data_IF_886795975713
#
_entry.id   IF_886795975713
#
_cell.length_a   1.000
_cell.length_b   1.000
_cell.length_c   1.000
_cell.angle_alpha   90.00
_cell.angle_beta   90.00
_cell.angle_gamma   90.00
#
_symmetry.space_group_name_H-M   'P 1'
#
loop_
_entity.id
_entity.type
_entity.pdbx_description
1 polymer ?
#
# COMPACT_ATOMS: atom_id res chain seq x y z
N UNK A 1 14.30 -65.44 227.67
CA UNK A 1 15.41 -65.10 226.26
C UNK A 1 15.60 -66.68 225.29
N UNK A 2 14.73 -66.54 224.07
CA UNK A 2 15.70 -67.05 222.73
C UNK A 2 14.38 -66.39 221.75
N UNK A 3 15.25 -65.25 221.21
CA UNK A 3 14.38 -64.91 219.71
C UNK A 3 15.09 -65.58 219.21
N UNK A 4 13.75 -65.83 217.83
CA UNK A 4 14.13 -66.32 216.09
C UNK A 4 14.17 -65.65 215.31
N UNK A 5 15.32 -65.43 214.68
CA UNK A 5 16.08 -64.70 213.76
C UNK A 5 15.18 -64.92 212.32
N UNK A 6 14.24 -64.32 212.13
CA UNK A 6 13.48 -64.15 210.09
C UNK A 6 14.48 -64.27 209.17
N UNK A 7 15.09 -64.58 208.36
CA UNK A 7 15.50 -64.56 207.07
C UNK A 7 15.32 -63.90 205.98
N UNK A 8 15.21 -63.35 205.55
CA UNK A 8 14.87 -62.84 204.25
C UNK A 8 15.34 -62.36 202.86
N UNK A 9 14.72 -63.24 201.94
CA UNK A 9 15.33 -63.22 200.53
C UNK A 9 15.45 -61.89 200.04
N UNK A 10 16.37 -61.71 199.31
CA UNK A 10 16.14 -60.63 197.94
C UNK A 10 15.84 -60.97 196.56
N UNK A 11 14.97 -59.34 196.38
CA UNK A 11 14.18 -59.65 195.03
C UNK A 11 14.51 -59.89 194.19
N UNK A 12 13.57 -60.32 193.31
CA UNK A 12 13.72 -61.71 191.88
C UNK A 12 12.72 -60.56 190.91
N UNK A 13 13.46 -59.06 190.10
CA UNK A 13 12.52 -58.88 189.23
C UNK A 13 12.58 -59.38 188.22
N UNK A 14 11.35 -59.14 187.47
CA UNK A 14 10.69 -60.39 186.51
C UNK A 14 10.93 -59.05 185.11
N UNK A 15 11.25 -60.25 184.01
CA UNK A 15 11.54 -59.34 182.49
C UNK A 15 10.52 -58.11 182.76
N UNK A 16 11.48 -56.88 182.04
CA UNK A 16 10.54 -55.73 181.52
C UNK A 16 9.51 -55.89 180.70
N UNK A 17 8.22 -55.56 180.84
CA UNK A 17 6.82 -55.84 180.12
C UNK A 17 6.50 -54.49 179.56
N UNK A 18 6.39 -54.42 178.57
CA UNK A 18 5.13 -53.31 177.50
C UNK A 18 3.85 -53.29 177.70
N UNK A 19 2.99 -51.92 177.52
CA UNK A 19 2.04 -52.22 177.18
C UNK A 19 1.49 -52.02 175.35
N UNK A 20 2.72 -52.46 175.24
CA UNK A 20 3.04 -52.48 173.24
C UNK A 20 3.73 -53.48 172.79
N UNK A 21 4.06 -53.18 171.36
CA UNK A 21 4.34 -54.81 170.62
C UNK A 21 6.26 -54.45 170.11
N UNK A 22 7.06 -55.34 170.09
CA UNK A 22 8.23 -55.31 169.97
C UNK A 22 9.01 -54.15 168.89
N UNK A 23 7.84 -53.66 168.03
CA UNK A 23 8.31 -52.57 167.17
C UNK A 23 8.17 -51.10 167.75
N UNK A 24 9.16 -50.41 167.31
CA UNK A 24 8.62 -48.80 167.26
C UNK A 24 9.09 -48.05 165.92
N UNK A 25 8.90 -46.71 166.06
CA UNK A 25 9.53 -46.26 164.76
C UNK A 25 10.79 -45.23 165.74
N UNK A 26 11.69 -45.01 165.16
CA UNK A 26 12.75 -43.70 165.25
C UNK A 26 12.14 -42.56 165.35
N UNK A 27 12.22 -41.76 166.80
CA UNK A 27 12.09 -40.87 167.43
C UNK A 27 10.91 -41.38 168.57
N UNK A 28 9.97 -42.59 168.52
CA UNK A 28 9.56 -42.68 169.42
C UNK A 28 9.70 -43.16 170.68
N UNK A 29 9.00 -42.37 171.83
CA UNK A 29 9.11 -42.82 173.10
C UNK A 29 7.79 -43.50 173.90
N UNK A 30 8.42 -44.53 174.33
CA UNK A 30 7.85 -45.59 174.71
C UNK A 30 8.07 -46.24 176.09
N UNK A 31 6.80 -46.04 176.94
CA UNK A 31 6.98 -46.53 178.39
C UNK A 31 6.82 -47.97 178.84
N UNK A 32 8.02 -48.80 179.53
CA UNK A 32 8.43 -50.18 179.57
C UNK A 32 8.13 -50.37 181.19
N UNK A 33 7.38 -51.08 181.77
CA UNK A 33 7.18 -51.88 183.16
C UNK A 33 7.86 -52.64 183.14
N UNK A 34 8.21 -53.16 185.11
CA UNK A 34 8.65 -54.73 185.63
C UNK A 34 8.02 -54.45 186.81
N UNK A 35 8.10 -55.75 187.45
CA UNK A 35 7.62 -55.89 188.81
C UNK A 35 8.33 -56.66 189.42
N UNK A 36 8.94 -56.66 190.77
CA UNK A 36 9.91 -57.42 191.82
C UNK A 36 9.37 -57.54 193.58
N UNK A 37 8.67 -58.15 194.04
CA UNK A 37 8.25 -58.45 195.32
C UNK A 37 9.76 -58.04 196.18
N UNK A 38 9.39 -57.25 197.46
CA UNK A 38 10.39 -56.75 198.09
C UNK A 38 11.50 -55.98 197.55
N UNK A 39 11.33 -55.01 196.32
CA UNK A 39 12.25 -54.06 195.88
C UNK A 39 12.07 -52.36 196.15
N UNK A 40 12.98 -52.17 196.89
CA UNK A 40 13.25 -50.75 196.55
C UNK A 40 13.67 -49.72 196.20
N UNK A 41 13.98 -50.29 195.16
CA UNK A 41 14.57 -49.40 193.90
C UNK A 41 15.17 -50.49 192.60
N UNK A 42 15.07 -49.63 191.36
CA UNK A 42 15.14 -50.42 189.64
C UNK A 42 16.20 -49.26 189.55
N UNK A 43 17.41 -50.32 188.62
CA UNK A 43 17.97 -49.74 187.47
C UNK A 43 17.65 -50.57 186.05
N UNK A 44 17.89 -49.41 185.07
CA UNK A 44 17.56 -50.11 184.05
C UNK A 44 18.18 -50.01 182.99
N UNK A 45 18.98 -50.89 182.25
CA UNK A 45 19.85 -50.92 180.90
C UNK A 45 19.37 -51.08 179.76
N UNK A 46 19.65 -50.56 178.84
CA UNK A 46 19.63 -50.55 177.40
C UNK A 46 20.66 -50.67 176.78
N UNK A 47 20.74 -52.14 176.23
CA UNK A 47 22.08 -52.04 174.90
C UNK A 47 21.56 -52.47 173.34
N UNK A 48 22.33 -51.71 172.27
CA UNK A 48 22.94 -50.60 172.32
C UNK A 48 22.46 -49.26 173.38
N UNK A 49 23.32 -48.58 173.67
CA UNK A 49 22.73 -47.13 174.30
C UNK A 49 22.68 -46.27 173.57
N UNK A 50 23.88 -46.40 172.12
CA UNK A 50 23.29 -45.46 171.34
C UNK A 50 21.98 -45.14 170.32
N UNK A 51 21.06 -46.55 170.64
CA UNK A 51 20.25 -46.43 169.17
C UNK A 51 18.55 -45.71 170.62
N UNK A 52 18.84 -45.47 172.10
CA UNK A 52 17.77 -45.00 172.28
C UNK A 52 18.52 -44.00 174.09
N UNK A 53 17.62 -43.69 174.45
CA UNK A 53 17.48 -42.88 175.77
C UNK A 53 16.68 -43.51 176.51
N UNK A 54 17.19 -43.63 177.74
CA UNK A 54 15.97 -44.25 178.77
C UNK A 54 16.02 -43.11 179.98
N UNK A 55 14.77 -43.19 180.95
CA UNK A 55 14.56 -42.35 181.70
C UNK A 55 14.14 -43.03 182.59
N UNK A 56 14.44 -43.79 183.66
CA UNK A 56 14.04 -44.63 184.71
C UNK A 56 12.87 -43.78 185.76
N UNK A 57 11.96 -44.25 186.22
CA UNK A 57 11.24 -44.11 187.41
C UNK A 57 10.17 -44.81 188.12
N UNK A 58 11.43 -45.40 188.66
CA UNK A 58 11.31 -46.58 190.03
C UNK A 58 10.53 -47.95 189.27
N UNK A 59 9.87 -48.66 189.00
CA UNK A 59 9.82 -50.28 188.68
C UNK A 59 8.86 -49.77 186.91
N UNK A 60 9.46 -48.45 186.44
CA UNK A 60 8.87 -48.05 185.13
C UNK A 60 10.27 -47.27 184.29
N UNK A 61 10.23 -47.61 183.07
CA UNK A 61 11.22 -46.32 182.49
C UNK A 61 10.71 -45.89 181.13
N UNK A 62 10.91 -44.86 180.86
CA UNK A 62 10.26 -44.27 178.95
C UNK A 62 11.92 -44.25 178.59
N UNK A 63 11.61 -44.80 177.39
CA UNK A 63 12.64 -44.80 176.50
C UNK A 63 12.08 -44.47 174.74
N UNK A 64 13.16 -43.57 174.62
CA UNK A 64 13.45 -42.54 173.28
C UNK A 64 14.46 -43.23 172.21
N UNK A 65 13.10 -43.97 171.05
CA UNK A 65 14.12 -44.67 170.42
C UNK A 65 14.76 -43.81 168.68
N UNK A 66 16.11 -43.34 169.44
CA UNK A 66 16.86 -42.08 168.75
C UNK A 66 17.33 -42.56 167.06
N UNK A 67 17.25 -43.75 167.04
CA UNK A 67 17.58 -44.32 165.88
C UNK A 67 17.01 -45.87 165.55
N UNK A 68 17.34 -45.96 164.29
CA UNK A 68 17.14 -47.16 163.64
C UNK A 68 17.91 -48.94 164.02
N UNK A 69 17.13 -49.80 164.49
CA UNK A 69 18.24 -50.91 164.58
C UNK A 69 17.53 -51.67 165.73
N UNK A 70 18.05 -52.76 166.71
CA UNK A 70 17.68 -53.07 167.21
C UNK A 70 18.14 -52.79 168.74
N UNK A 71 17.68 -52.75 169.67
CA UNK A 71 18.04 -52.71 171.52
C UNK A 71 17.06 -53.64 172.41
N UNK A 72 18.12 -54.28 173.52
CA UNK A 72 17.77 -55.42 174.38
C UNK A 72 17.63 -54.54 175.58
N UNK A 73 16.63 -54.23 176.49
CA UNK A 73 16.22 -53.36 177.23
C UNK A 73 16.60 -54.77 178.55
N UNK A 74 16.88 -54.53 179.76
CA UNK A 74 16.86 -55.31 181.24
C UNK A 74 17.24 -54.58 182.56
N UNK A 75 16.29 -55.10 183.36
CA UNK A 75 15.93 -54.31 184.94
C UNK A 75 16.95 -54.92 185.86
N UNK A 76 17.19 -54.89 186.79
CA UNK A 76 17.91 -54.83 187.95
C UNK A 76 17.16 -54.26 189.28
N UNK A 77 16.51 -55.27 189.97
CA UNK A 77 16.04 -54.73 191.32
C UNK A 77 16.70 -55.00 192.44
N UNK A 78 16.76 -54.23 193.36
CA UNK A 78 17.67 -53.98 194.96
C UNK A 78 17.14 -53.43 195.91
N UNK A 79 17.27 -54.10 197.35
CA UNK A 79 16.85 -53.91 198.59
C UNK A 79 17.98 -53.52 199.20
N UNK A 80 17.21 -53.59 201.09
CA UNK A 80 18.42 -53.48 201.84
C UNK A 80 19.30 -54.46 202.30
N UNK A 81 19.16 -55.75 201.40
CA UNK A 81 20.13 -56.74 201.78
C UNK A 81 20.80 -57.22 200.81
N UNK A 82 20.27 -56.21 199.74
CA UNK A 82 21.31 -56.40 198.44
C UNK A 82 20.72 -56.16 196.91
N UNK A 83 21.48 -56.14 196.19
CA UNK A 83 21.35 -56.69 195.12
C UNK A 83 20.71 -57.91 193.99
N UNK A 84 19.51 -57.55 193.67
CA UNK A 84 18.84 -58.88 192.86
C UNK A 84 19.54 -59.16 191.82
N UNK A 85 19.21 -60.28 190.97
CA UNK A 85 20.01 -60.74 189.18
C UNK A 85 18.90 -59.45 188.03
N UNK A 86 19.95 -59.72 186.75
CA UNK A 86 19.09 -58.81 185.81
C UNK A 86 18.26 -59.80 185.38
N UNK A 87 17.30 -58.97 185.22
CA UNK A 87 16.07 -59.85 184.50
C UNK A 87 16.02 -60.23 182.84
N UNK A 88 15.68 -61.12 182.31
CA UNK A 88 15.43 -61.11 181.19
C UNK A 88 15.34 -59.88 179.68
N UNK A 89 16.20 -60.31 178.93
CA UNK A 89 16.05 -58.95 177.85
C UNK A 89 15.07 -58.95 177.27
N UNK A 90 14.58 -57.59 176.94
CA UNK A 90 13.29 -57.20 175.85
C UNK A 90 13.96 -56.84 174.62
N UNK A 91 13.55 -57.11 173.54
CA UNK A 91 14.46 -56.58 172.43
C UNK A 91 13.32 -56.02 171.51
N UNK A 92 13.79 -54.85 171.24
CA UNK A 92 13.01 -54.01 170.64
C UNK A 92 13.41 -53.24 168.96
N UNK A 93 12.94 -53.68 168.04
CA UNK A 93 13.38 -53.38 166.79
C UNK A 93 12.94 -52.10 166.37
N UNK A 94 13.56 -50.75 166.16
CA UNK A 94 13.11 -49.54 165.38
C UNK A 94 13.92 -49.32 164.38
N UNK A 95 12.44 -48.85 163.57
CA UNK A 95 12.12 -48.73 161.95
C UNK A 95 12.51 -47.21 161.75
N UNK A 96 13.14 -46.76 160.88
CA UNK A 96 13.46 -45.35 160.27
C UNK A 96 12.42 -45.73 158.99
N UNK A 97 11.08 -45.31 159.04
CA UNK A 97 10.19 -45.27 158.26
C UNK A 97 10.05 -43.75 157.54
N UNK A 98 10.23 -42.65 158.43
CA UNK A 98 10.33 -40.79 157.70
C UNK A 98 11.58 -41.51 156.53
N UNK A 99 12.46 -41.81 156.70
CA UNK A 99 13.67 -42.00 156.07
C UNK A 99 13.78 -42.42 154.69
N UNK A 100 12.90 -43.63 154.94
CA UNK A 100 12.55 -44.60 153.49
C UNK A 100 11.01 -44.02 152.82
N UNK A 101 10.12 -43.25 153.54
CA UNK A 101 9.04 -42.21 153.07
C UNK A 101 9.54 -41.05 152.27
N UNK A 102 10.74 -40.18 152.32
CA UNK A 102 11.60 -39.20 152.08
C UNK A 102 12.56 -40.01 150.40
N UNK A 103 13.00 -41.58 150.59
CA UNK A 103 13.26 -42.01 149.46
C UNK A 103 12.27 -42.14 148.49
N UNK A 104 11.31 -42.87 149.06
CA UNK A 104 9.96 -43.19 147.65
C UNK A 104 9.51 -42.16 147.56
N UNK A 105 9.63 -40.93 148.25
CA UNK A 105 8.73 -39.62 147.88
C UNK A 105 9.73 -38.90 146.16
N UNK A 106 11.09 -39.01 147.11
CA UNK A 106 11.99 -38.72 145.66
C UNK A 106 12.20 -39.46 144.60
N UNK A 107 12.07 -41.04 144.84
CA UNK A 107 11.94 -41.30 143.83
C UNK A 107 10.43 -41.48 142.78
N UNK A 108 9.89 -41.03 143.25
CA UNK A 108 8.12 -41.10 142.90
C UNK A 108 8.23 -39.40 142.06
N UNK A 109 8.71 -38.59 142.18
CA UNK A 109 9.09 -36.95 141.91
C UNK A 109 9.86 -37.16 140.34
N UNK A 110 10.97 -38.34 140.45
CA UNK A 110 11.76 -38.72 139.64
C UNK A 110 11.36 -38.85 138.49
N UNK A 111 10.64 -40.76 138.85
CA UNK A 111 9.40 -41.12 137.80
C UNK A 111 8.35 -40.45 137.37
N UNK A 112 8.16 -39.22 137.66
CA UNK A 112 7.16 -38.75 137.65
C UNK A 112 7.76 -37.22 136.12
N UNK A 113 9.21 -37.15 136.63
CA UNK A 113 9.52 -36.32 135.66
C UNK A 113 10.21 -37.25 134.26
N UNK A 114 10.55 -38.18 134.43
CA UNK A 114 10.93 -39.06 133.40
C UNK A 114 9.59 -39.86 132.40
N UNK A 115 8.52 -39.61 133.18
CA UNK A 115 7.40 -39.65 132.31
C UNK A 115 6.73 -38.59 132.07
N UNK A 116 6.99 -37.74 132.17
CA UNK A 116 6.93 -36.33 131.41
C UNK A 116 7.66 -36.36 130.56
N UNK A 117 8.88 -36.50 130.61
CA UNK A 117 10.01 -36.41 129.38
C UNK A 117 9.81 -36.90 128.34
N UNK A 118 9.21 -38.75 128.55
CA UNK A 118 8.85 -40.00 127.82
C UNK A 118 7.36 -38.91 127.08
N UNK A 119 6.73 -38.65 127.44
CA UNK A 119 5.24 -37.99 126.96
C UNK A 119 6.19 -37.01 125.85
N UNK A 120 6.56 -36.07 126.50
CA UNK A 120 7.60 -34.96 125.31
C UNK A 120 7.78 -35.06 123.66
N UNK A 121 8.65 -36.34 124.20
CA UNK A 121 9.34 -36.91 123.68
C UNK A 121 8.70 -37.73 122.77
N UNK A 122 7.25 -38.30 122.87
CA UNK A 122 6.19 -38.95 121.93
C UNK A 122 5.92 -38.14 120.89
N UNK A 123 5.41 -37.09 121.72
CA UNK A 123 4.80 -36.01 121.37
C UNK A 123 5.37 -35.38 119.88
N UNK A 124 6.75 -35.22 120.09
CA UNK A 124 7.97 -34.79 119.36
C UNK A 124 8.13 -35.17 118.34
N UNK A 125 8.17 -37.05 118.30
CA UNK A 125 8.67 -38.26 117.25
C UNK A 125 7.28 -38.05 116.32
N UNK A 126 5.91 -38.15 116.79
CA UNK A 126 4.26 -38.01 115.80
C UNK A 126 4.95 -36.67 115.04
N UNK A 127 4.84 -35.61 115.93
CA UNK A 127 5.41 -34.70 115.24
C UNK A 127 5.98 -34.45 113.93
N UNK A 128 7.66 -35.07 114.23
CA UNK A 128 8.46 -35.69 113.31
C UNK A 128 8.04 -36.83 111.63
N UNK A 129 7.40 -37.50 112.18
CA UNK A 129 6.80 -38.41 111.64
C UNK A 129 5.61 -37.92 110.86
N UNK A 130 4.96 -37.13 111.30
CA UNK A 130 4.15 -35.97 110.47
C UNK A 130 4.69 -35.63 108.80
N UNK A 131 5.88 -34.17 110.03
CA UNK A 131 6.35 -33.62 108.74
C UNK A 131 7.35 -34.53 107.71
N UNK A 132 7.78 -35.46 107.85
CA UNK A 132 7.92 -36.74 106.61
C UNK A 132 7.19 -36.80 105.89
N UNK A 133 5.88 -37.62 106.27
CA UNK A 133 5.01 -37.84 105.79
C UNK A 133 4.22 -36.65 104.27
N UNK A 134 4.51 -35.07 104.81
CA UNK A 134 4.19 -34.11 103.82
C UNK A 134 5.56 -34.17 103.25
N UNK A 135 6.64 -34.20 103.54
CA UNK A 135 7.78 -33.88 102.93
C UNK A 135 7.93 -35.10 101.71
N UNK A 136 7.68 -35.93 101.87
CA UNK A 136 7.73 -37.31 100.90
C UNK A 136 6.24 -36.77 100.11
N UNK A 137 4.65 -36.57 100.59
CA UNK A 137 4.01 -36.34 99.36
C UNK A 137 4.41 -35.00 98.45
N UNK A 138 5.21 -34.28 98.99
CA UNK A 138 5.89 -32.84 98.30
C UNK A 138 6.60 -33.27 97.28
N UNK A 139 7.56 -34.03 97.64
CA UNK A 139 8.71 -34.21 96.97
C UNK A 139 8.43 -35.44 95.59
N UNK A 140 7.29 -36.10 96.34
CA UNK A 140 6.17 -37.31 94.95
C UNK A 140 5.57 -36.37 93.88
N UNK A 141 5.15 -35.08 94.59
CA UNK A 141 4.12 -33.93 93.67
C UNK A 141 5.64 -33.22 92.73
N UNK A 142 6.05 -33.19 93.17
CA UNK A 142 7.68 -32.15 92.49
C UNK A 142 8.03 -33.06 91.55
N UNK A 143 8.25 -34.47 91.96
CA UNK A 143 8.96 -35.59 90.69
C UNK A 143 7.80 -35.74 89.66
N UNK A 144 6.26 -35.76 89.74
CA UNK A 144 5.41 -35.33 88.80
C UNK A 144 5.31 -34.64 87.90
N UNK A 145 5.40 -33.25 88.28
CA UNK A 145 5.73 -31.93 87.98
C UNK A 145 7.09 -31.99 86.62
N UNK A 146 8.31 -32.52 87.30
CA UNK A 146 9.52 -32.51 86.50
C UNK A 146 8.97 -33.39 85.22
N UNK A 147 8.47 -34.25 85.45
CA UNK A 147 8.27 -35.28 84.27
C UNK A 147 7.65 -34.64 83.42
N UNK A 148 6.12 -33.91 83.77
CA UNK A 148 5.54 -32.99 82.89
C UNK A 148 6.25 -32.25 82.11
N UNK A 149 7.02 -31.06 82.58
CA UNK A 149 8.17 -30.45 82.05
C UNK A 149 8.87 -30.98 81.60
N UNK A 150 9.60 -32.31 81.43
CA UNK A 150 10.36 -32.42 80.80
C UNK A 150 9.28 -33.35 79.15
N UNK A 151 8.57 -33.65 79.49
CA UNK A 151 7.16 -33.71 78.49
C UNK A 151 7.19 -32.52 77.67
N UNK A 152 6.56 -31.52 78.35
CA UNK A 152 6.63 -29.85 77.59
C UNK A 152 7.71 -29.76 76.77
N UNK A 153 9.39 -29.69 77.22
CA UNK A 153 10.31 -29.82 76.79
C UNK A 153 10.64 -30.63 75.57
N UNK A 154 10.02 -31.64 75.80
CA UNK A 154 10.26 -32.62 74.20
C UNK A 154 9.39 -31.97 73.23
N UNK A 155 8.21 -32.11 73.45
CA UNK A 155 7.25 -31.17 72.56
C UNK A 155 7.87 -30.02 72.02
N UNK A 156 7.80 -29.03 72.58
CA UNK A 156 8.45 -27.78 72.13
C UNK A 156 9.70 -28.05 71.13
N UNK A 157 10.89 -29.12 71.76
CA UNK A 157 12.14 -29.10 70.78
C UNK A 157 11.29 -29.92 69.77
N UNK A 158 10.64 -30.99 69.33
CA UNK A 158 9.83 -31.08 68.13
C UNK A 158 9.40 -30.17 67.34
N UNK A 159 8.53 -29.53 68.02
CA UNK A 159 7.88 -28.13 67.06
C UNK A 159 8.70 -27.53 66.58
N UNK A 160 9.34 -27.36 67.43
CA UNK A 160 10.72 -26.13 66.90
C UNK A 160 11.36 -26.45 65.49
N UNK A 161 12.01 -27.92 65.52
CA UNK A 161 12.49 -28.74 64.60
C UNK A 161 11.85 -28.60 63.17
N UNK A 162 10.45 -29.14 63.04
CA UNK A 162 9.69 -29.04 61.92
C UNK A 162 9.53 -27.41 61.77
N UNK A 163 9.73 -26.74 62.80
CA UNK A 163 9.69 -25.28 61.90
C UNK A 163 11.00 -24.86 61.56
N UNK A 164 12.02 -25.41 62.18
CA UNK A 164 12.97 -25.13 61.34
C UNK A 164 13.11 -25.64 59.92
N UNK A 165 12.77 -26.80 59.52
CA UNK A 165 12.34 -27.81 58.12
C UNK A 165 11.83 -26.83 57.45
N UNK A 166 10.50 -26.49 57.67
CA UNK A 166 9.26 -25.36 57.06
C UNK A 166 10.18 -24.20 56.68
N UNK A 167 10.98 -23.59 57.39
CA UNK A 167 11.37 -22.80 57.17
C UNK A 167 12.59 -22.68 55.79
N UNK A 168 13.28 -23.65 56.31
CA UNK A 168 14.34 -23.95 55.22
C UNK A 168 13.55 -24.43 54.02
N UNK A 169 12.43 -25.08 53.64
CA UNK A 169 11.92 -25.47 52.52
C UNK A 169 11.35 -23.84 52.24
N UNK A 170 10.87 -23.05 52.85
CA UNK A 170 10.66 -22.18 52.28
C UNK A 170 11.60 -21.35 52.13
N UNK A 171 12.20 -21.64 52.45
CA UNK A 171 13.90 -20.34 51.91
C UNK A 171 14.02 -21.17 50.39
N UNK A 172 14.38 -22.51 50.24
CA UNK A 172 14.40 -22.47 49.09
C UNK A 172 13.57 -22.68 48.46
N UNK A 173 12.35 -22.69 48.43
CA UNK A 173 10.90 -22.38 47.74
C UNK A 173 11.55 -20.91 46.86
N UNK A 174 11.57 -19.79 47.59
CA UNK A 174 11.90 -18.40 47.67
C UNK A 174 13.02 -17.98 46.35
N UNK A 175 14.18 -18.53 47.14
CA UNK A 175 15.05 -18.65 45.70
C UNK A 175 14.97 -19.13 44.44
N UNK A 176 14.40 -20.48 44.64
CA UNK A 176 13.61 -20.77 43.00
C UNK A 176 12.74 -19.80 42.42
N UNK A 177 12.05 -19.01 42.87
CA UNK A 177 10.77 -18.13 42.72
C UNK A 177 11.79 -16.91 42.35
N UNK A 178 12.80 -16.57 43.04
CA UNK A 178 14.17 -14.94 42.72
C UNK A 178 14.80 -15.57 41.21
N UNK A 179 15.00 -16.98 40.92
CA UNK A 179 15.78 -17.36 40.13
C UNK A 179 14.90 -17.43 38.65
N UNK A 180 13.54 -17.65 38.94
CA UNK A 180 12.63 -17.51 38.12
C UNK A 180 11.75 -16.12 37.66
N UNK A 181 11.91 -15.15 38.49
CA UNK A 181 11.45 -13.67 38.13
C UNK A 181 12.90 -13.20 37.04
N UNK A 182 14.09 -13.57 37.72
CA UNK A 182 15.71 -12.90 36.85
C UNK A 182 15.20 -13.73 35.19
N UNK A 183 15.04 -14.74 35.12
CA UNK A 183 14.85 -15.48 33.88
C UNK A 183 13.79 -15.16 33.31
N UNK A 184 12.93 -14.75 33.85
CA UNK A 184 11.58 -14.28 33.00
C UNK A 184 11.71 -12.45 32.97
N UNK A 185 12.73 -11.69 33.21
CA UNK A 185 13.05 -10.37 33.57
C UNK A 185 13.88 -10.55 32.07
N UNK A 186 14.75 -11.14 31.94
CA UNK A 186 16.13 -11.58 30.67
C UNK A 186 15.38 -11.94 29.82
N UNK A 187 14.23 -12.68 29.61
CA UNK A 187 13.57 -13.35 28.40
C UNK A 187 12.58 -11.89 28.11
N UNK A 188 12.22 -11.23 28.97
CA UNK A 188 11.30 -9.79 28.73
C UNK A 188 12.21 -8.62 27.98
N UNK A 189 13.49 -8.63 28.21
CA UNK A 189 14.26 -7.56 27.74
C UNK A 189 14.66 -8.10 26.44
N UNK A 190 15.27 -9.22 26.14
CA UNK A 190 15.00 -10.00 24.66
C UNK A 190 14.03 -9.90 23.33
N UNK A 191 13.06 -9.66 24.09
CA UNK A 191 11.46 -9.85 23.23
C UNK A 191 11.42 -8.13 23.29
N UNK A 192 11.98 -7.66 23.86
CA UNK A 192 11.95 -6.12 23.70
C UNK A 192 12.82 -5.77 23.00
N UNK A 193 13.89 -5.86 22.43
CA UNK A 193 14.66 -5.97 21.89
C UNK A 193 14.26 -6.32 20.21
N UNK A 194 13.77 -7.60 20.27
CA UNK A 194 12.99 -8.24 19.46
C UNK A 194 12.41 -7.07 18.61
N UNK A 195 11.38 -7.06 19.14
CA UNK A 195 9.87 -6.15 19.23
C UNK A 195 10.90 -4.97 18.27
N UNK A 196 11.77 -3.98 19.01
CA UNK A 196 12.08 -2.61 18.40
C UNK A 196 13.07 -3.18 17.06
N UNK A 197 13.87 -4.18 17.06
CA UNK A 197 14.44 -4.28 15.96
C UNK A 197 13.51 -4.71 14.59
N UNK A 198 12.46 -5.55 14.54
CA UNK A 198 11.07 -5.82 13.98
C UNK A 198 10.49 -4.37 13.68
N UNK A 199 10.39 -3.64 14.39
CA UNK A 199 9.71 -1.95 13.90
C UNK A 199 10.20 -0.89 13.33
N UNK A 200 11.56 -1.36 13.70
CA UNK A 200 12.30 -0.73 12.81
C UNK A 200 12.39 -1.15 11.33
N UNK A 201 12.97 -2.73 11.11
CA UNK A 201 12.65 -3.27 9.98
C UNK A 201 11.18 -3.00 9.03
N UNK A 202 10.51 -3.39 9.67
CA UNK A 202 8.65 -2.47 9.41
C UNK A 202 8.75 -1.09 8.97
N UNK A 203 9.01 -0.24 9.33
CA UNK A 203 9.65 1.15 8.40
C UNK A 203 10.19 1.44 7.80
N UNK A 204 11.37 0.41 7.48
CA UNK A 204 12.53 0.40 6.43
C UNK A 204 11.64 -0.42 5.00
N UNK A 205 10.96 -0.80 5.35
CA UNK A 205 9.74 -1.86 4.48
C UNK A 205 9.26 -0.65 3.93
N UNK A 206 8.06 -0.22 4.79
CA UNK A 206 7.26 1.19 4.60
C UNK A 206 7.77 1.99 3.11
N UNK A 207 9.30 2.55 3.88
CA UNK A 207 9.78 3.75 3.23
C UNK A 207 10.48 2.89 1.78
N UNK A 208 10.82 1.61 1.50
CA UNK A 208 10.91 0.81 0.12
C UNK A 208 9.55 1.11 -0.66
N UNK A 209 8.09 0.56 -0.13
CA UNK A 209 7.43 0.66 -0.46
C UNK A 209 7.18 1.83 -1.14
N UNK A 210 6.99 2.65 -0.59
CA UNK A 210 6.61 4.17 -0.86
C UNK A 210 7.21 4.62 -2.52
N UNK A 211 9.19 4.36 -2.10
CA UNK A 211 9.84 4.18 -3.19
C UNK A 211 9.73 4.13 -4.38
N UNK A 212 9.39 2.57 -4.56
CA UNK A 212 8.70 1.92 -5.34
C UNK A 212 7.57 2.31 -6.29
N UNK A 213 6.69 2.56 -5.22
CA UNK A 213 5.79 3.20 -5.64
C UNK A 213 5.54 4.45 -6.58
N UNK A 214 6.69 5.58 -6.02
CA UNK A 214 6.78 6.52 -7.17
C UNK A 214 7.78 6.12 -8.27
N UNK A 215 8.49 5.36 -8.17
CA UNK A 215 9.30 4.87 -9.22
C UNK A 215 8.28 4.42 -10.32
N UNK A 216 7.62 3.72 -10.08
CA UNK A 216 6.58 2.91 -11.03
C UNK A 216 5.89 3.89 -11.15
N UNK A 217 4.84 4.97 -10.72
CA UNK A 217 4.06 6.49 -11.32
C UNK A 217 4.48 7.07 -12.48
N UNK A 218 6.18 6.85 -12.20
CA UNK A 218 7.07 7.72 -12.81
C UNK A 218 7.24 7.03 -14.24
N UNK A 219 7.80 5.76 -14.35
CA UNK A 219 7.61 5.01 -15.37
C UNK A 219 6.07 4.74 -15.98
N UNK A 220 5.09 4.85 -15.42
CA UNK A 220 3.66 4.66 -15.73
C UNK A 220 3.41 6.04 -17.10
N UNK A 221 4.19 7.51 -16.36
CA UNK A 221 3.98 8.87 -17.21
C UNK A 221 4.96 8.68 -18.32
N UNK A 222 6.28 7.84 -18.16
CA UNK A 222 6.58 7.56 -19.17
C UNK A 222 6.35 6.70 -20.20
N UNK A 223 5.50 5.99 -20.62
CA UNK A 223 4.76 4.56 -21.19
C UNK A 223 3.60 5.61 -21.54
N UNK A 224 3.28 6.39 -20.99
CA UNK A 224 2.23 7.47 -21.14
C UNK A 224 2.55 8.92 -22.60
N UNK A 225 3.63 9.01 -22.16
CA UNK A 225 4.80 10.02 -23.24
C UNK A 225 5.33 9.44 -24.18
N UNK A 226 5.66 8.09 -24.04
CA UNK A 226 6.03 7.62 -25.49
C UNK A 226 5.41 7.05 -26.03
N UNK A 227 3.98 6.34 -25.48
CA UNK A 227 2.90 6.17 -26.72
C UNK A 227 2.21 7.81 -27.16
N UNK A 228 2.02 8.48 -26.66
CA UNK A 228 1.67 9.82 -27.80
C UNK A 228 2.85 10.44 -28.42
N UNK A 229 3.98 10.04 -28.25
CA UNK A 229 4.90 10.08 -29.14
C UNK A 229 4.77 9.32 -30.52
N UNK A 230 5.00 8.05 -29.69
CA UNK A 230 4.57 7.37 -31.29
C UNK A 230 3.32 7.46 -32.19
N UNK A 231 2.09 7.35 -31.58
CA UNK A 231 0.89 7.90 -32.12
C UNK A 231 1.22 9.29 -33.14
N UNK A 232 1.74 10.24 -32.57
CA UNK A 232 2.88 11.36 -33.11
C UNK A 232 3.31 10.97 -34.84
N UNK A 233 4.06 10.24 -34.46
CA UNK A 233 4.96 9.32 -35.58
C UNK A 233 3.80 8.60 -36.33
N UNK A 234 3.41 7.90 -35.72
CA UNK A 234 2.80 7.23 -37.02
C UNK A 234 1.64 8.11 -37.78
N UNK A 235 1.06 9.54 -37.18
CA UNK A 235 0.26 10.15 -38.31
C UNK A 235 1.33 11.08 -39.08
N UNK A 236 2.65 11.21 -38.40
CA UNK A 236 3.31 11.95 -39.53
C UNK A 236 3.38 11.04 -40.74
N UNK A 237 3.92 9.41 -40.22
CA UNK A 237 3.86 8.74 -41.67
C UNK A 237 2.79 8.61 -42.88
N UNK A 238 2.03 8.54 -41.84
CA UNK A 238 0.83 8.61 -42.58
C UNK A 238 0.07 10.12 -43.87
N UNK A 239 0.73 10.97 -43.08
CA UNK A 239 0.75 12.47 -43.74
C UNK A 239 1.80 12.73 -44.88
N UNK A 240 3.17 12.26 -44.96
CA UNK A 240 4.09 11.63 -45.93
C UNK A 240 4.01 10.86 -46.81
N UNK A 241 3.10 9.62 -46.40
CA UNK A 241 2.54 8.81 -47.20
C UNK A 241 1.26 8.95 -48.30
N UNK A 242 1.06 10.09 -48.03
CA UNK A 242 -0.23 10.53 -49.07
C UNK A 242 0.45 11.85 -49.69
N UNK A 243 0.91 12.63 -49.10
CA UNK A 243 2.32 13.43 -49.95
C UNK A 243 2.92 12.97 -50.74
N UNK A 244 3.34 11.74 -50.81
CA UNK A 244 4.18 10.95 -51.66
C UNK A 244 3.57 10.36 -52.89
N UNK A 245 1.83 9.60 -52.66
CA UNK A 245 1.11 9.37 -53.55
C UNK A 245 0.31 10.49 -54.14
N UNK A 246 0.77 11.68 -54.28
CA UNK A 246 0.09 12.80 -54.30
C UNK A 246 0.97 13.37 -55.56
N UNK A 247 2.44 13.27 -55.06
CA UNK A 247 3.40 13.76 -55.72
C UNK A 247 3.82 12.43 -56.95
N UNK A 248 3.52 11.29 -56.89
CA UNK A 248 3.58 10.36 -57.60
C UNK A 248 2.31 10.45 -58.69
N UNK A 249 1.26 11.09 -58.34
CA UNK A 249 -0.20 11.39 -59.61
C UNK A 249 0.20 12.71 -60.05
N UNK A 250 1.19 13.46 -59.51
CA UNK A 250 1.75 14.43 -60.41
C UNK A 250 2.35 14.46 -61.36
N UNK A 251 3.97 13.80 -60.93
CA UNK A 251 4.62 13.03 -62.02
C UNK A 251 3.66 12.02 -63.01
N UNK A 252 3.30 11.45 -62.79
CA UNK A 252 2.25 10.88 -63.72
C UNK A 252 1.49 11.53 -64.63
N UNK A 253 1.32 12.53 -64.42
CA UNK A 253 0.24 13.41 -65.23
C UNK A 253 0.88 14.52 -65.76
N UNK A 254 2.62 14.62 -65.35
CA UNK A 254 3.54 15.38 -66.30
C UNK A 254 3.51 14.70 -67.42
N UNK A 255 4.22 13.24 -66.92
CA UNK A 255 4.91 12.36 -67.84
C UNK A 255 4.29 12.14 -69.34
N UNK A 256 2.62 12.39 -69.09
CA UNK A 256 1.42 12.16 -70.10
C UNK A 256 1.86 13.76 -70.75
N UNK A 257 1.69 14.74 -70.32
CA UNK A 257 1.59 16.09 -70.81
C UNK A 257 2.87 16.45 -71.89
N UNK A 258 4.22 15.66 -71.27
CA UNK A 258 5.25 15.56 -71.92
C UNK A 258 5.16 14.75 -73.32
N UNK A 259 4.94 13.70 -72.99
CA UNK A 259 4.59 13.07 -73.99
C UNK A 259 3.73 13.24 -75.30
N UNK A 260 2.43 13.82 -75.38
CA UNK A 260 1.39 14.94 -75.89
C UNK A 260 2.17 15.92 -76.67
N UNK A 261 2.73 16.49 -75.71
CA UNK A 261 4.02 17.59 -76.28
C UNK A 261 5.02 17.19 -76.97
N UNK A 262 5.56 16.04 -76.79
CA UNK A 262 6.49 15.62 -77.99
C UNK A 262 5.83 15.57 -79.17
N UNK A 263 4.52 14.69 -79.18
CA UNK A 263 4.03 14.42 -80.36
C UNK A 263 3.47 15.66 -81.14
N UNK A 264 3.36 16.81 -80.49
CA UNK A 264 2.75 17.74 -81.37
C UNK A 264 3.99 18.58 -81.63
N UNK A 265 5.25 18.42 -81.21
CA UNK A 265 6.67 18.84 -81.84
C UNK A 265 7.04 18.09 -83.15
N UNK A 266 6.69 16.70 -83.49
CA UNK A 266 6.67 15.60 -83.96
C UNK A 266 5.81 16.10 -85.23
N UNK A 267 4.44 16.23 -84.99
CA UNK A 267 3.91 16.94 -85.91
C UNK A 267 4.05 18.29 -86.62
N UNK A 268 4.18 19.27 -85.91
CA UNK A 268 4.87 20.51 -86.63
C UNK A 268 6.08 20.37 -87.25
N UNK A 269 7.07 19.50 -86.73
CA UNK A 269 8.31 19.19 -87.59
C UNK A 269 8.06 19.16 -89.33
N UNK A 270 7.08 17.73 -89.23
CA UNK A 270 6.74 17.13 -90.54
C UNK A 270 6.00 18.11 -91.11
N UNK A 271 4.81 19.09 -90.74
CA UNK A 271 4.13 20.17 -91.55
C UNK A 271 5.17 20.88 -92.06
N UNK A 272 6.03 21.32 -91.05
CA UNK A 272 7.38 22.86 -91.68
C UNK A 272 8.17 21.61 -92.67
N UNK A 273 8.60 20.42 -92.64
CA UNK A 273 9.24 19.59 -93.99
C UNK A 273 8.30 19.92 -94.90
N UNK A 274 7.03 19.91 -94.71
CA UNK A 274 5.56 19.75 -95.66
C UNK A 274 5.99 21.04 -96.56
N UNK A 275 5.31 22.10 -95.84
CA UNK A 275 5.80 23.52 -96.04
C UNK A 275 6.87 24.00 -97.01
N UNK A 276 8.23 23.65 -96.31
CA UNK A 276 9.22 23.37 -97.16
C UNK A 276 9.38 23.06 -98.58
N UNK A 277 9.10 22.13 -98.82
CA UNK A 277 8.93 21.41 -99.68
C UNK A 277 8.23 22.05 -100.92
N UNK A 278 6.58 22.54 -100.23
CA UNK A 278 5.78 23.21 -101.05
C UNK A 278 6.35 24.44 -101.45
N UNK A 279 7.00 25.20 -100.59
CA UNK A 279 8.20 26.46 -101.17
C UNK A 279 9.09 26.17 -102.45
N UNK A 280 9.40 25.24 -102.05
CA UNK A 280 10.88 24.44 -103.13
C UNK A 280 10.41 24.30 -104.09
N UNK A 281 8.88 23.72 -104.54
CA UNK A 281 8.15 23.52 -105.64
C UNK A 281 7.43 24.84 -106.47
N UNK A 282 7.22 25.78 -105.40
CA UNK A 282 6.86 27.00 -105.82
C UNK A 282 7.69 27.85 -106.43
N UNK A 283 9.32 27.91 -105.78
CA UNK A 283 9.92 28.44 -106.57
C UNK A 283 10.85 27.93 -107.76
N UNK A 284 10.71 26.65 -108.09
CA UNK A 284 11.17 26.27 -109.31
C UNK A 284 9.94 26.81 -110.37
N UNK A 285 8.94 26.26 -109.91
CA UNK A 285 7.54 26.88 -110.93
C UNK A 285 7.60 28.07 -111.47
N UNK A 286 7.77 29.16 -110.28
CA UNK A 286 8.33 30.54 -110.82
C UNK A 286 9.27 30.61 -111.35
N UNK A 287 10.77 29.85 -111.33
CA UNK A 287 11.62 29.97 -112.13
C UNK A 287 11.41 29.34 -113.53
N UNK A 288 10.77 28.36 -113.82
CA UNK A 288 9.60 27.81 -115.00
C UNK A 288 9.19 29.41 -115.47
N UNK A 289 8.03 29.97 -114.92
CA UNK A 289 7.71 31.15 -115.90
C UNK A 289 8.30 31.73 -116.14
N UNK A 290 9.81 32.65 -114.73
CA UNK A 290 10.49 33.51 -115.98
C UNK A 290 11.03 33.13 -116.71
N UNK A 291 11.94 31.73 -116.80
CA UNK A 291 12.29 31.51 -117.99
C UNK A 291 11.06 31.83 -119.20
N UNK A 292 10.08 31.19 -119.29
CA UNK A 292 8.62 31.74 -120.29
C UNK A 292 8.55 32.89 -120.75
N UNK A 293 8.87 33.57 -119.72
CA UNK A 293 8.43 35.14 -119.90
C UNK A 293 9.15 35.91 -120.44
N UNK A 294 10.82 35.91 -120.21
CA UNK A 294 12.02 35.66 -121.16
C UNK A 294 12.17 35.65 -122.39
N UNK A 295 11.61 34.22 -122.90
CA UNK A 295 11.52 33.69 -123.70
C UNK A 295 10.25 34.48 -124.85
N UNK A 296 9.33 34.53 -124.21
CA UNK A 296 7.92 35.47 -125.09
C UNK A 296 8.85 37.22 -125.11
N UNK A 297 9.29 37.66 -124.29
CA UNK A 297 10.20 38.47 -124.48
C UNK A 297 11.21 38.72 -125.94
N UNK A 298 11.93 37.57 -125.99
CA UNK A 298 12.57 37.68 -127.25
C UNK A 298 11.88 37.35 -128.46
N UNK A 299 10.67 36.59 -128.03
CA UNK A 299 9.71 36.67 -129.42
C UNK A 299 9.50 37.74 -130.11
N UNK A 300 8.85 38.45 -128.57
CA UNK A 300 8.24 39.88 -129.30
C UNK A 300 9.02 40.76 -129.34
N UNK A 301 10.11 40.83 -129.28
CA UNK A 301 11.14 41.07 -129.74
C UNK A 301 11.71 41.09 -131.23
N UNK A 302 11.83 39.82 -131.44
CA UNK A 302 12.01 39.09 -132.91
C UNK A 302 10.58 39.59 -133.79
N UNK A 303 9.44 39.48 -133.72
CA UNK A 303 8.39 39.84 -134.07
C UNK A 303 8.24 41.46 -134.31
N UNK A 304 8.36 42.45 -133.47
CA UNK A 304 8.82 43.82 -133.39
C UNK A 304 9.82 44.15 -134.68
N UNK A 305 11.20 43.19 -134.84
CA UNK A 305 12.30 43.29 -135.90
C UNK A 305 11.66 43.51 -137.36
N UNK A 306 11.04 42.42 -137.01
CA UNK A 306 10.01 41.64 -138.35
C UNK A 306 9.04 42.85 -138.82
N UNK A 307 7.99 43.02 -138.23
CA UNK A 307 7.09 44.88 -137.85
C UNK A 307 7.92 46.38 -139.21
N UNK A 308 9.02 45.97 -137.81
CA UNK A 308 10.01 47.14 -138.63
C UNK A 308 10.62 46.77 -140.17
N UNK A 309 11.11 45.55 -139.93
CA UNK A 309 11.55 45.47 -141.18
C UNK A 309 10.18 45.48 -142.65
N UNK A 310 9.07 45.24 -142.28
CA UNK A 310 7.81 45.19 -142.68
C UNK A 310 7.79 46.63 -143.04
N UNK A 311 7.53 47.59 -142.12
CA UNK A 311 7.55 48.87 -142.49
C UNK A 311 8.46 49.59 -143.38
N UNK A 312 9.96 49.12 -143.36
CA UNK A 312 10.76 49.83 -144.38
C UNK A 312 10.57 49.26 -145.63
N UNK A 313 9.91 48.21 -146.15
CA UNK A 313 9.80 47.59 -147.12
C UNK A 313 8.45 48.50 -147.24
N UNK A 314 7.51 48.80 -146.66
CA UNK A 314 6.52 49.30 -147.28
C UNK A 314 7.10 51.20 -147.47
N UNK A 315 7.47 51.42 -146.85
CA UNK A 315 8.19 52.69 -147.00
C UNK A 315 8.92 52.62 -148.56
N UNK A 316 10.22 51.86 -148.69
CA UNK A 316 10.64 51.47 -150.15
C UNK A 316 10.02 51.52 -151.18
N UNK A 317 8.50 50.49 -150.95
CA UNK A 317 7.10 50.77 -152.34
C UNK A 317 7.00 51.66 -152.04
N UNK A 318 6.42 52.43 -150.90
CA UNK A 318 5.71 53.97 -151.29
C UNK A 318 6.45 54.83 -151.92
N UNK A 319 7.89 55.09 -152.05
CA UNK A 319 9.38 55.57 -152.25
C UNK A 319 9.21 55.13 -154.01
N UNK A 320 9.07 53.78 -154.55
CA UNK A 320 8.98 53.51 -155.93
C UNK A 320 7.50 53.61 -156.18
N UNK A 321 6.56 54.00 -155.53
CA UNK A 321 5.08 54.34 -156.44
C UNK A 321 5.27 55.91 -156.52
N UNK A 322 5.68 56.39 -155.66
CA UNK A 322 5.97 57.96 -156.11
C UNK A 322 6.54 58.20 -157.06
N UNK A 323 7.86 57.54 -157.61
CA UNK A 323 8.52 57.74 -158.14
C UNK A 323 7.67 57.14 -159.79
N UNK A 324 7.26 55.57 -159.80
CA UNK A 324 5.91 56.02 -160.90
C UNK A 324 4.47 56.73 -160.88
N UNK A 325 4.36 57.18 -159.85
CA UNK A 325 3.61 58.63 -160.39
C UNK A 325 4.19 59.92 -160.69
N UNK A 326 5.23 60.31 -160.62
CA UNK A 326 5.76 61.05 -161.18
C UNK A 326 5.84 60.63 -162.73
N UNK A 327 6.89 59.31 -163.24
CA UNK A 327 6.46 59.02 -164.58
C UNK A 327 5.26 59.06 -165.26
N UNK A 328 3.95 58.47 -164.67
CA UNK A 328 2.72 58.68 -165.06
C UNK A 328 2.53 60.29 -165.35
N UNK A 329 2.24 61.17 -164.55
CA UNK A 329 2.44 62.34 -164.91
C UNK A 329 2.95 63.08 -165.93
N UNK A 330 3.88 62.48 -166.40
CA UNK A 330 4.94 62.99 -167.31
C UNK A 330 4.39 62.61 -168.52
N UNK A 331 3.75 61.44 -168.72
CA UNK A 331 3.34 60.79 -169.72
C UNK A 331 1.70 61.17 -169.64
N UNK A 332 0.68 61.59 -168.89
CA UNK A 332 -0.58 62.24 -169.16
C UNK A 332 -0.37 63.90 -170.17
N UNK A 333 0.82 64.56 -169.14
CA UNK A 333 1.11 65.98 -170.44
C UNK A 333 1.19 65.56 -171.81
N UNK A 334 2.04 64.61 -171.59
CA UNK A 334 2.10 64.55 -173.53
C UNK A 334 0.84 63.83 -174.14
N UNK A 335 -0.55 63.05 -173.33
CA UNK A 335 -1.31 62.46 -174.20
C UNK A 335 -2.72 63.72 -174.47
N UNK A 336 -2.37 65.10 -173.68
CA UNK A 336 -3.76 66.35 -173.88
C UNK A 336 -3.37 66.99 -175.06
N UNK A 337 -2.19 67.00 -176.15
CA UNK A 337 -2.24 67.52 -177.40
C UNK A 337 -3.03 66.97 -178.43
N UNK A 338 -3.77 65.51 -178.10
CA UNK A 338 -3.35 64.65 -179.37
C UNK A 338 -4.84 64.38 -180.21
N UNK A 339 -6.39 64.95 -179.87
CA UNK A 339 -7.78 64.12 -180.15
C UNK A 339 -8.69 65.35 -179.94
N UNK A 340 -9.53 65.64 -181.45
CA UNK A 340 -11.30 66.47 -180.95
C UNK A 340 -11.29 65.61 -182.39
N UNK A 341 -12.88 65.79 -182.39
CA UNK A 341 -13.76 64.73 -183.39
C UNK A 341 -14.37 63.50 -182.73
N UNK A 342 -15.15 63.44 -182.02
CA UNK A 342 -16.93 63.53 -182.09
C UNK A 342 -17.08 62.39 -182.44
N UNK A 343 -17.97 61.60 -181.43
CA UNK A 343 -19.69 61.01 -182.32
C UNK A 343 -20.58 60.90 -180.64
N UNK A 344 -21.83 61.65 -180.76
CA UNK A 344 -22.71 62.07 -180.32
C UNK A 344 -23.67 60.93 -179.04
N UNK A 345 -23.91 60.97 -177.73
CA UNK A 345 -25.35 60.85 -177.59
C UNK A 345 -25.94 59.35 -178.00
N UNK A 346 -25.98 58.07 -176.24
CA UNK A 346 -27.58 57.82 -175.93
C UNK A 346 -27.19 57.63 -174.48
N UNK A 347 -27.94 58.62 -173.83
CA UNK A 347 -28.21 58.35 -172.24
C UNK A 347 -29.31 57.51 -172.11
N UNK A 348 -29.15 56.62 -170.55
CA UNK A 348 -30.42 55.89 -170.16
C UNK A 348 -30.39 54.70 -169.80
N UNK A 349 -29.95 54.90 -168.66
CA UNK A 349 -30.53 53.87 -167.30
C UNK A 349 -29.87 52.21 -167.37
N UNK A 350 -29.45 51.73 -166.30
CA UNK A 350 -29.25 50.40 -165.31
C UNK A 350 -30.38 48.99 -165.90
N UNK A 351 -29.63 48.23 -165.96
CA UNK A 351 -29.67 46.88 -165.34
C UNK A 351 -28.80 45.89 -164.90
N UNK A 352 -28.25 45.52 -164.07
CA UNK A 352 -28.58 44.41 -163.39
C UNK A 352 -27.97 42.92 -164.45
N UNK A 353 -27.31 41.91 -163.91
CA UNK A 353 -27.05 40.71 -163.77
C UNK A 353 -25.56 40.06 -162.56
N UNK A 354 -26.49 39.89 -161.40
CA UNK A 354 -26.09 38.49 -161.35
C UNK A 354 -25.59 37.37 -162.16
N UNK A 355 -24.45 36.44 -160.66
CA UNK A 355 -25.23 35.38 -160.07
C UNK A 355 -24.31 34.93 -158.72
N UNK A 356 -24.60 34.60 -157.65
CA UNK A 356 -25.23 32.90 -157.24
C UNK A 356 -23.81 32.12 -157.38
N UNK A 357 -23.89 31.29 -156.31
CA UNK A 357 -23.65 30.91 -155.23
C UNK A 357 -23.30 30.08 -154.12
N UNK A 358 -22.88 29.79 -152.70
CA UNK A 358 -24.28 30.01 -151.86
C UNK A 358 -23.59 29.78 -150.36
N UNK A 359 -24.66 30.08 -149.51
CA UNK A 359 -25.95 31.06 -149.64
C UNK A 359 -26.18 31.19 -148.23
N UNK A 360 -25.73 32.07 -147.53
CA UNK A 360 -26.75 32.89 -146.41
C UNK A 360 -26.62 34.06 -146.96
N UNK A 361 -27.74 34.72 -146.99
CA UNK A 361 -28.29 36.33 -147.24
C UNK A 361 -29.34 36.58 -146.66
N UNK A 362 -28.80 37.52 -145.16
CA UNK A 362 -29.54 38.14 -144.39
C UNK A 362 -29.49 39.90 -144.93
N UNK A 363 -30.98 40.16 -144.74
CA UNK A 363 -30.95 41.61 -145.63
C UNK A 363 -32.08 42.26 -144.78
N UNK A 364 -31.72 43.46 -144.57
CA UNK A 364 -32.84 44.41 -143.32
C UNK A 364 -33.35 45.71 -144.82
N UNK A 365 -34.03 45.85 -144.93
CA UNK A 365 -34.62 46.72 -146.24
C UNK A 365 -35.77 48.01 -145.60
N UNK A 366 -35.55 49.15 -145.45
CA UNK A 366 -36.38 50.35 -145.77
C UNK A 366 -37.28 50.02 -146.37
N UNK A 367 -38.53 49.61 -146.17
CA UNK A 367 -39.73 49.43 -146.79
C UNK A 367 -40.34 50.79 -147.91
N UNK A 368 -41.09 50.78 -148.90
CA UNK A 368 -41.45 52.00 -149.36
C UNK A 368 -43.01 52.15 -148.81
N UNK A 369 -43.36 51.58 -147.74
CA UNK A 369 -44.27 52.34 -146.88
C UNK A 369 -44.01 53.07 -146.14
N UNK A 370 -44.17 54.22 -145.52
CA UNK A 370 -43.77 54.95 -144.37
C UNK A 370 -43.99 54.08 -143.40
N UNK A 371 -42.72 53.91 -142.25
CA UNK A 371 -42.47 53.39 -141.25
C UNK A 371 -43.06 51.82 -140.59
N UNK A 372 -42.17 50.86 -141.85
CA UNK A 372 -42.14 49.83 -141.30
C UNK A 372 -40.79 49.20 -142.03
N UNK A 373 -39.81 48.66 -141.33
CA UNK A 373 -38.74 47.78 -141.53
C UNK A 373 -39.08 46.29 -142.02
N UNK A 374 -38.47 45.64 -143.24
CA UNK A 374 -38.68 44.31 -143.38
C UNK A 374 -37.39 43.79 -143.32
N UNK A 375 -37.18 42.94 -142.63
CA UNK A 375 -36.35 41.82 -142.53
C UNK A 375 -36.68 40.65 -142.97
N UNK A 376 -35.26 40.00 -144.38
CA UNK A 376 -35.79 39.13 -145.19
C UNK A 376 -34.20 37.76 -144.79
N UNK A 377 -34.46 36.56 -144.79
CA UNK A 377 -33.52 35.79 -144.78
C UNK A 377 -33.62 34.57 -144.98
N UNK A 378 -32.96 34.27 -146.38
CA UNK A 378 -33.42 33.12 -147.01
C UNK A 378 -32.88 31.34 -146.17
N UNK A 379 -33.36 31.76 -144.52
CA UNK A 379 -33.15 30.40 -143.93
C UNK A 379 -34.17 30.50 -142.97
N UNK A 380 -34.49 29.60 -141.58
CA UNK A 380 -35.58 29.57 -141.23
C UNK A 380 -34.86 30.89 -139.81
N UNK A 381 -36.01 31.59 -139.31
CA UNK A 381 -35.00 32.36 -138.07
C UNK A 381 -35.54 31.47 -136.48
N UNK A 382 -35.18 31.66 -135.84
CA UNK A 382 -35.80 30.85 -134.65
C UNK A 382 -35.81 32.24 -133.56
N UNK A 383 -35.11 33.55 -133.87
CA UNK A 383 -35.34 34.75 -133.27
C UNK A 383 -34.78 35.90 -133.66
N UNK A 384 -35.16 37.26 -133.82
CA UNK A 384 -34.70 38.24 -133.77
C UNK A 384 -34.80 38.93 -133.11
N UNK A 385 -34.14 39.57 -132.58
CA UNK A 385 -33.20 40.85 -131.67
C UNK A 385 -32.80 41.75 -132.02
N UNK A 386 -32.85 43.17 -131.63
CA UNK A 386 -32.53 44.58 -132.32
C UNK A 386 -31.81 45.07 -131.13
N UNK A 387 -30.51 45.73 -131.21
CA UNK A 387 -29.76 46.30 -130.05
C UNK A 387 -29.56 47.43 -130.44
N UNK A 388 -30.13 48.50 -129.44
CA UNK A 388 -29.47 49.83 -129.57
C UNK A 388 -27.50 49.74 -129.59
N UNK A 389 -26.73 50.50 -129.83
CA UNK A 389 -25.11 51.24 -130.40
C UNK A 389 -25.17 50.85 -128.95
N UNK A 390 -25.75 50.95 -127.65
CA UNK A 390 -25.55 51.02 -126.43
C UNK A 390 -25.11 49.79 -125.86
N UNK A 391 -26.06 48.31 -126.61
CA UNK A 391 -25.95 47.20 -126.32
C UNK A 391 -26.88 46.19 -125.71
N UNK A 392 -28.53 47.70 -125.22
CA UNK A 392 -29.03 47.37 -124.57
C UNK A 392 -30.24 47.05 -125.53
N UNK A 393 -31.12 45.58 -125.70
CA UNK A 393 -32.05 45.34 -126.69
C UNK A 393 -33.31 46.14 -126.49
N UNK A 394 -33.57 46.58 -127.45
CA UNK A 394 -34.70 47.27 -127.94
C UNK A 394 -35.76 46.61 -128.60
N UNK A 395 -35.81 45.55 -128.57
CA UNK A 395 -36.89 44.72 -128.90
C UNK A 395 -36.28 43.18 -129.34
N UNK A 396 -37.28 42.47 -129.41
CA UNK A 396 -36.83 40.63 -129.12
C UNK A 396 -38.02 40.19 -129.88
N UNK A 397 -37.85 39.09 -130.37
CA UNK A 397 -39.59 38.54 -130.71
C UNK A 397 -38.55 37.21 -130.87
N UNK A 398 -39.30 35.78 -130.70
CA UNK A 398 -39.29 34.45 -130.68
C UNK A 398 -39.88 34.48 -132.42
N UNK A 399 -39.15 34.22 -133.34
CA UNK A 399 -39.62 33.27 -134.67
C UNK A 399 -40.40 32.81 -134.68
N UNK A 400 -41.40 31.77 -134.37
CA UNK A 400 -42.33 30.35 -134.68
C UNK A 400 -42.69 30.10 -135.92
N UNK A 401 -41.97 29.10 -136.26
CA UNK A 401 -42.41 28.96 -137.74
C UNK A 401 -41.67 29.09 -138.78
N UNK A 402 -41.06 28.27 -139.48
CA UNK A 402 -40.26 28.41 -141.06
C UNK A 402 -40.32 29.76 -141.40
N UNK A 403 -40.72 30.88 -141.23
CA UNK A 403 -40.81 32.43 -141.76
C UNK A 403 -39.53 32.91 -142.21
N UNK A 404 -39.28 32.97 -143.58
CA UNK A 404 -37.88 33.80 -143.67
C UNK A 404 -38.36 34.79 -144.03
N UNK A 405 -38.91 35.63 -143.21
CA UNK A 405 -38.87 37.07 -143.17
C UNK A 405 -39.81 37.85 -142.44
N UNK A 406 -39.51 39.31 -141.74
CA UNK A 406 -40.46 39.58 -140.22
C UNK A 406 -40.55 40.82 -140.40
N UNK A 407 -41.62 41.85 -140.41
CA UNK A 407 -41.50 43.06 -140.63
C UNK A 407 -41.88 43.75 -139.19
N UNK A 408 -41.33 44.38 -139.10
CA UNK A 408 -40.75 45.30 -138.36
C UNK A 408 -41.91 46.75 -138.38
N UNK A 409 -42.68 47.38 -137.00
CA UNK A 409 -42.92 48.83 -137.27
C UNK A 409 -42.16 49.56 -136.38
N UNK A 410 -41.89 51.20 -137.22
CA UNK A 410 -41.08 51.94 -136.80
C UNK A 410 -41.74 52.98 -135.79
N UNK A 411 -43.08 52.69 -135.36
CA UNK A 411 -43.79 53.61 -134.26
C UNK A 411 -42.76 52.75 -133.18
N UNK A 412 -42.13 51.09 -133.31
CA UNK A 412 -42.00 51.05 -131.97
C UNK A 412 -40.15 51.58 -131.69
N UNK A 413 -39.29 52.29 -132.55
CA UNK A 413 -37.81 52.67 -132.34
C UNK A 413 -37.84 54.14 -133.32
N UNK A 414 -37.56 55.16 -132.45
CA UNK A 414 -37.41 56.47 -133.11
C UNK A 414 -35.83 56.19 -133.96
N UNK A 415 -35.71 57.57 -134.73
CA UNK A 415 -34.48 57.85 -135.48
C UNK A 415 -33.40 57.48 -134.91
N UNK A 416 -32.45 56.36 -135.74
CA UNK A 416 -31.01 56.06 -134.90
C UNK A 416 -30.61 54.89 -135.45
N UNK A 417 -28.90 54.29 -134.96
CA UNK A 417 -28.69 53.52 -135.83
C UNK A 417 -28.80 52.10 -134.36
N UNK A 418 -28.92 51.30 -135.27
CA UNK A 418 -29.58 49.55 -134.78
C UNK A 418 -28.87 48.62 -135.14
N UNK A 419 -28.56 47.59 -134.27
CA UNK A 419 -28.24 46.39 -134.50
C UNK A 419 -29.07 45.22 -134.75
N UNK A 420 -29.63 45.11 -135.65
CA UNK A 420 -30.46 43.52 -135.76
C UNK A 420 -29.77 42.79 -136.44
N UNK A 421 -30.14 41.69 -134.96
CA UNK A 421 -29.76 40.11 -134.92
C UNK A 421 -30.47 38.92 -135.18
N UNK A 422 -30.08 38.33 -136.56
CA UNK A 422 -31.04 36.99 -136.67
C UNK A 422 -30.09 35.79 -135.92
N UNK A 423 -30.74 35.17 -135.06
CA UNK A 423 -30.22 33.88 -135.08
C UNK A 423 -31.27 32.80 -135.83
N UNK A 424 -30.35 31.86 -136.27
CA UNK A 424 -31.36 30.93 -136.98
C UNK A 424 -31.01 29.56 -136.33
N UNK A 425 -32.21 28.60 -136.43
CA UNK A 425 -32.85 27.57 -135.42
C UNK A 425 -31.25 26.43 -135.65
N UNK A 426 -30.07 26.79 -135.83
CA UNK A 426 -29.16 26.23 -135.85
C UNK A 426 -28.06 26.74 -134.99
N UNK A 427 -28.17 27.65 -134.56
CA UNK A 427 -27.60 28.42 -133.32
C UNK A 427 -26.63 29.37 -133.93
N UNK A 428 -26.64 30.00 -135.21
CA UNK A 428 -25.39 30.41 -136.16
C UNK A 428 -26.36 32.41 -135.82
N UNK A 429 -26.13 33.50 -135.66
CA UNK A 429 -26.37 34.06 -135.23
C UNK A 429 -25.57 35.80 -136.24
N UNK A 430 -26.12 36.13 -137.10
CA UNK A 430 -25.74 37.19 -138.25
C UNK A 430 -26.48 38.83 -137.75
N UNK A 431 -25.55 39.57 -137.65
CA UNK A 431 -25.92 41.27 -137.27
C UNK A 431 -25.57 41.66 -138.59
N UNK A 432 -26.80 43.04 -138.97
CA UNK A 432 -26.34 43.89 -139.81
C UNK A 432 -27.03 45.35 -139.07
N UNK A 433 -26.12 46.18 -139.28
CA UNK A 433 -26.66 47.62 -139.17
C UNK A 433 -27.80 47.96 -139.65
N UNK A 434 -28.39 48.31 -138.73
CA UNK A 434 -30.38 49.07 -139.59
C UNK A 434 -30.15 50.80 -138.88
N UNK A 435 -29.80 51.98 -139.97
CA UNK A 435 -29.88 52.77 -139.89
C UNK A 435 -31.20 53.42 -140.40
N UNK A 436 -32.12 53.89 -139.39
CA UNK A 436 -33.58 54.88 -139.53
C UNK A 436 -33.30 56.12 -138.94
N UNK A 437 -32.76 56.84 -140.53
CA UNK A 437 -32.83 58.14 -140.76
C UNK A 437 -34.25 58.93 -140.33
N UNK A 438 -33.81 60.53 -139.66
CA UNK A 438 -35.28 61.06 -139.25
C UNK A 438 -36.00 61.13 -140.70
#
# INVERSE_FOLDING_TARGET
MNGVAEVVENPLPTKPVISADKFVEKGETVLYSTDASYADSWTWTISPTELATITPSGATASITFNQAGSLTITTKATNGCGDGPTSDGFVVRVVDIDGLENQVTTLQGQVTTLTTENQNLTSANEALQLQVSDLTSTNEALQLQIVSLQGQVADLTSENEDLQEQVANLTSENEAYAQQIADLTSENEALGVQVATLTIENEDLEAQIATLTLENEGLEAQVATLTLENEGLEAQVAALTLENEGLEAQIATLTLENGELEEQVATLTLENEGLEAQVATLTLENEGLEAQVATLTLENEALEGQVNQLTLRISGIAALLGVAEAEIEERIELLQEVYIIEFDSYDVSTHVVETEIGTFTFRVYPNPNPGQVFVQCNRPMARLTVYALSGQVVYQEAVTGAEASFTMYRSSYPAGTYLVEVELENGHRYTQTLILSK
#
